data_IF_341948835719
#
_entry.id   IF_341948835719
#
_cell.length_a   1.000
_cell.length_b   1.000
_cell.length_c   1.000
_cell.angle_alpha   90.00
_cell.angle_beta   90.00
_cell.angle_gamma   90.00
#
_symmetry.space_group_name_H-M   'P 1'
#
loop_
_entity.id
_entity.type
_entity.pdbx_description
1 polymer ?
#
# COMPACT_ATOMS: atom_id res chain seq x y z
N UNK A 1 -13.63 2.97 8.89
CA UNK A 1 -12.73 2.16 9.24
C UNK A 1 -12.88 1.79 10.33
N UNK A 2 -12.71 0.88 10.68
CA UNK A 2 -12.08 -0.05 12.36
C UNK A 2 -11.14 0.10 12.59
N UNK A 3 -10.49 0.84 12.94
CA UNK A 3 -9.14 1.40 13.44
C UNK A 3 -8.70 0.57 14.34
N UNK A 4 -9.91 1.18 15.40
CA UNK A 4 -9.71 -0.21 16.98
C UNK A 4 -9.58 -1.80 16.60
N UNK A 5 -9.80 -2.12 15.68
CA UNK A 5 -9.38 -3.61 15.40
C UNK A 5 -7.69 -3.88 15.55
N UNK A 6 -6.63 -3.14 15.66
CA UNK A 6 -5.43 -2.96 15.18
C UNK A 6 -5.09 -2.61 16.44
N UNK A 7 -4.21 -3.03 17.58
CA UNK A 7 -3.48 -2.97 19.03
C UNK A 7 -2.42 -1.76 18.71
N UNK A 8 -2.03 -1.29 17.31
CA UNK A 8 -0.73 -1.20 16.78
C UNK A 8 -1.13 -0.11 15.34
N UNK A 9 -0.73 1.35 15.89
CA UNK A 9 -1.44 1.98 14.03
C UNK A 9 -1.18 3.14 14.56
N UNK A 10 -0.24 3.96 14.25
CA UNK A 10 0.27 5.21 13.83
C UNK A 10 -0.70 6.44 13.62
N UNK A 11 -1.10 7.50 14.35
CA UNK A 11 -1.52 8.45 13.05
C UNK A 11 -0.44 9.40 12.67
N UNK A 12 -0.64 9.58 11.54
CA UNK A 12 0.19 10.57 10.88
C UNK A 12 -0.09 12.14 10.02
N UNK A 13 0.86 12.51 10.01
CA UNK A 13 -0.05 14.01 9.22
C UNK A 13 1.82 14.36 8.44
N UNK A 14 2.74 13.81 8.49
CA UNK A 14 3.83 14.23 7.61
C UNK A 14 3.70 13.07 6.53
N UNK A 15 4.63 13.10 5.77
CA UNK A 15 4.93 11.76 4.64
C UNK A 15 5.30 10.53 5.62
N UNK A 16 5.16 9.59 4.39
CA UNK A 16 5.88 8.22 5.27
C UNK A 16 6.60 7.30 4.45
N UNK A 17 7.41 6.50 4.87
CA UNK A 17 8.34 5.93 3.73
C UNK A 17 8.21 4.45 4.83
N UNK A 18 7.65 3.57 3.71
CA UNK A 18 7.55 2.04 3.64
C UNK A 18 9.09 1.36 3.49
N UNK A 19 9.75 0.37 4.32
CA UNK A 19 10.61 -0.20 4.08
C UNK A 19 10.51 -2.14 4.79
N UNK A 20 11.31 -2.63 3.52
CA UNK A 20 11.05 -4.24 4.39
C UNK A 20 12.68 -4.66 4.22
N UNK A 21 13.43 -4.75 5.33
CA UNK A 21 14.75 -5.26 5.59
C UNK A 21 14.92 -6.32 5.89
N UNK A 22 13.60 -7.45 5.74
CA UNK A 22 13.69 -8.89 5.65
C UNK A 22 14.64 -9.71 4.95
N UNK A 23 14.65 -9.32 4.21
CA UNK A 23 15.74 -9.99 3.04
C UNK A 23 17.34 -9.40 3.58
N UNK A 24 17.10 -7.99 3.16
CA UNK A 24 19.07 -7.50 3.70
C UNK A 24 19.37 -7.87 5.04
N UNK A 25 18.25 -8.19 5.94
CA UNK A 25 19.31 -8.47 7.50
C UNK A 25 18.87 -9.86 7.80
N UNK A 26 18.55 -10.71 6.76
CA UNK A 26 18.17 -11.96 7.10
C UNK A 26 17.13 -12.08 8.21
N UNK A 27 15.83 -11.22 8.15
CA UNK A 27 14.52 -11.32 9.34
C UNK A 27 15.04 -10.57 10.63
N UNK A 28 16.39 -10.28 10.54
CA UNK A 28 16.08 -9.51 11.77
C UNK A 28 15.66 -7.88 11.98
N UNK A 29 15.47 -7.37 11.21
CA UNK A 29 14.76 -6.30 10.83
C UNK A 29 13.57 -6.19 9.85
N UNK A 30 12.34 -6.32 9.22
CA UNK A 30 11.77 -6.38 9.16
C UNK A 30 10.28 -5.26 8.70
N UNK A 31 9.30 -5.47 8.10
CA UNK A 31 8.59 -4.02 7.73
C UNK A 31 9.04 -2.66 8.66
N UNK A 32 9.37 -2.01 8.37
CA UNK A 32 9.35 -0.28 8.92
C UNK A 32 8.88 0.82 8.31
N UNK A 33 7.95 1.54 8.86
CA UNK A 33 7.06 2.87 8.45
C UNK A 33 7.75 4.05 9.02
N UNK A 34 8.45 5.06 8.62
CA UNK A 34 9.20 6.37 9.09
C UNK A 34 8.44 7.47 8.37
N UNK A 35 8.48 8.59 9.06
CA UNK A 35 8.08 9.71 8.30
C UNK A 35 9.60 11.13 7.75
N UNK A 36 10.58 9.70 7.67
CA UNK A 36 12.24 10.40 7.08
C UNK A 36 12.77 8.98 6.35
N UNK A 37 12.62 9.78 4.69
CA UNK A 37 13.44 9.22 3.73
C UNK A 37 15.05 8.19 4.49
N UNK A 38 15.05 6.68 4.35
CA UNK A 38 16.13 6.00 4.80
C UNK A 38 17.06 6.00 4.03
N UNK A 39 18.39 6.59 4.46
CA UNK A 39 19.40 6.60 3.73
C UNK A 39 19.91 4.78 3.32
N UNK A 40 19.75 3.53 3.53
CA UNK A 40 19.93 2.72 3.88
C UNK A 40 19.47 1.46 2.82
N UNK A 41 18.52 1.90 2.29
CA UNK A 41 17.23 0.99 1.40
C UNK A 41 16.72 2.16 0.87
N UNK A 42 16.36 1.36 -0.39
CA UNK A 42 15.20 2.36 -1.37
C UNK A 42 13.57 1.70 -0.77
N UNK A 43 12.69 2.61 -0.49
CA UNK A 43 11.40 2.97 -0.18
C UNK A 43 10.56 2.96 -0.85
N UNK A 44 8.88 2.40 -0.41
CA UNK A 44 8.01 3.26 -0.81
C UNK A 44 7.70 4.73 -0.06
N UNK A 45 7.18 5.67 -1.16
CA UNK A 45 6.82 7.21 -0.29
C UNK A 45 5.85 7.20 -0.67
N UNK A 46 4.75 7.98 0.43
CA UNK A 46 3.09 7.99 0.79
C UNK A 46 3.65 9.89 1.17
N UNK A 47 3.43 10.54 0.12
CA UNK A 47 3.86 11.66 0.03
C UNK A 47 2.31 12.45 0.50
N UNK A 48 2.86 13.46 1.43
CA UNK A 48 1.61 14.27 2.11
C UNK A 48 1.69 15.81 2.50
N UNK A 49 1.83 16.57 1.44
CA UNK A 49 1.97 17.59 1.19
C UNK A 49 0.97 18.97 2.44
N UNK A 50 -0.11 18.41 2.38
CA UNK A 50 -1.19 18.76 2.62
C UNK A 50 -1.49 19.05 4.63
N UNK A 51 -0.67 17.92 4.79
CA UNK A 51 -0.74 17.28 6.67
C UNK A 51 -1.64 16.71 6.41
N UNK A 52 -2.10 16.18 6.13
CA UNK A 52 -3.55 15.07 6.18
C UNK A 52 -3.56 14.34 7.43
N UNK A 53 -3.90 14.32 7.64
CA UNK A 53 -4.05 13.49 9.36
C UNK A 53 -4.68 11.95 8.26
N UNK A 54 -3.92 10.95 8.62
CA UNK A 54 -4.22 9.29 8.41
C UNK A 54 -3.47 8.79 9.18
N UNK A 55 -4.02 7.18 9.26
CA UNK A 55 -3.54 6.23 10.41
C UNK A 55 -2.93 5.09 9.24
N UNK A 56 -1.70 4.85 9.77
CA UNK A 56 -0.18 3.53 9.25
C UNK A 56 -0.38 2.44 9.95
N UNK A 57 -0.39 1.47 9.03
CA UNK A 57 -0.65 0.16 10.17
C UNK A 57 0.49 -0.53 9.40
N UNK A 58 1.27 -1.14 10.15
CA UNK A 58 2.10 -2.47 10.10
C UNK A 58 1.43 -3.68 10.30
N UNK A 59 1.20 -4.19 9.31
CA UNK A 59 0.18 -5.65 9.40
C UNK A 59 1.50 -6.74 10.45
N UNK A 60 2.39 -6.47 10.25
CA UNK A 60 3.41 -7.56 11.37
C UNK A 60 3.29 -7.58 12.64
N UNK A 61 3.41 -5.89 13.31
CA UNK A 61 2.86 -5.30 14.52
C UNK A 61 1.51 -5.88 14.59
N UNK A 62 0.65 -6.72 14.30
CA UNK A 62 -0.93 -6.61 14.60
C UNK A 62 -1.26 -8.28 14.10
N UNK A 63 -0.34 -9.34 14.55
CA UNK A 63 -0.55 -10.82 14.25
C UNK A 63 -2.05 -11.25 14.93
N UNK A 64 -2.66 -10.67 15.52
CA UNK A 64 -4.07 -10.70 16.08
C UNK A 64 -4.92 -10.63 15.15
N UNK A 65 -5.16 -9.43 13.87
CA UNK A 65 -6.24 -9.90 13.31
C UNK A 65 -5.79 -9.82 12.06
N UNK A 66 -4.98 -10.10 11.20
CA UNK A 66 -4.16 -10.93 10.13
C UNK A 66 -3.02 -11.57 10.60
N UNK A 67 -2.83 -13.39 10.19
CA UNK A 67 -2.11 -14.31 10.27
C UNK A 67 -1.62 -14.94 9.03
N UNK A 68 -0.29 -14.70 9.30
CA UNK A 68 0.38 -15.89 8.09
C UNK A 68 1.50 -15.09 7.22
N UNK A 69 2.28 -15.66 6.24
CA UNK A 69 3.57 -14.33 5.20
C UNK A 69 2.32 -14.15 4.26
N UNK A 70 1.07 -14.39 4.33
CA UNK A 70 0.66 -13.72 2.72
C UNK A 70 -0.26 -12.40 2.85
N UNK A 71 0.78 -11.83 3.79
CA UNK A 71 -0.31 -11.14 4.03
C UNK A 71 0.69 -9.79 3.14
N UNK A 72 0.18 -8.62 2.75
CA UNK A 72 1.08 -7.46 2.47
C UNK A 72 1.29 -6.83 3.35
N UNK A 73 2.24 -6.06 3.29
CA UNK A 73 3.30 -4.67 4.83
C UNK A 73 2.70 -4.08 5.15
N UNK A 74 1.78 -3.52 5.04
CA UNK A 74 1.35 -2.52 5.19
C UNK A 74 -0.10 -1.55 4.54
N UNK A 75 -1.23 -1.17 5.49
CA UNK A 75 -1.63 -0.37 5.01
C UNK A 75 -1.81 1.48 5.46
N UNK A 76 -2.19 2.30 4.66
CA UNK A 76 -2.36 3.76 5.06
C UNK A 76 -4.08 3.58 5.04
N UNK A 77 -4.52 5.00 5.54
CA UNK A 77 -6.26 4.95 5.66
C UNK A 77 -6.09 6.36 6.54
N UNK A 78 -7.36 7.40 5.21
CA UNK A 78 -7.80 8.63 5.97
C UNK A 78 -8.45 8.45 7.32
N UNK A 79 -7.57 9.18 7.89
CA UNK A 79 -8.49 8.92 9.93
C UNK A 79 -9.70 9.53 9.81
N UNK A 80 -9.62 10.85 8.41
CA UNK A 80 -11.50 11.35 8.47
C UNK A 80 -11.27 11.81 7.16
N UNK A 81 -13.11 11.59 6.39
CA UNK A 81 -13.25 11.98 5.43
C UNK A 81 -14.77 12.70 5.67
N UNK A 82 -14.90 13.61 5.10
CA UNK A 82 -16.00 14.78 4.33
C UNK A 82 -17.04 13.75 3.75
N UNK A 83 -16.88 12.68 3.26
CA UNK A 83 -17.54 11.62 2.26
C UNK A 83 -16.52 10.65 2.52
N UNK A 84 -16.78 9.86 1.06
CA UNK A 84 -15.87 8.37 1.23
C UNK A 84 -14.42 8.87 1.60
N UNK A 85 -13.25 8.05 2.62
CA UNK A 85 -12.30 7.95 2.66
C UNK A 85 -11.48 6.81 1.71
N UNK A 86 -10.03 6.93 2.02
CA UNK A 86 -9.66 6.33 1.06
C UNK A 86 -8.89 5.20 1.95
N UNK A 87 -8.66 4.06 1.72
CA UNK A 87 -7.95 2.81 1.94
C UNK A 87 -6.73 2.29 1.26
N UNK A 88 -5.14 2.42 1.29
CA UNK A 88 -4.40 1.81 0.41
C UNK A 88 -3.38 0.96 0.77
N UNK A 89 -3.65 -0.28 0.28
CA UNK A 89 -2.93 -1.52 0.89
C UNK A 89 -1.48 -1.42 0.09
N UNK A 90 -0.54 -1.55 0.72
CA UNK A 90 1.08 -1.56 0.25
C UNK A 90 2.06 -2.91 0.46
N UNK A 91 1.89 -3.95 -1.10
CA UNK A 91 3.12 -4.78 -1.02
C UNK A 91 3.99 -4.16 -1.35
N UNK A 92 5.68 -4.18 -0.83
CA UNK A 92 7.00 -4.57 -0.99
C UNK A 92 7.44 -5.40 -1.61
N UNK A 93 8.52 -5.47 -3.21
CA UNK A 93 9.06 -6.54 -3.26
C UNK A 93 10.48 -5.92 -3.84
N UNK A 94 11.00 -6.48 -3.23
CA UNK A 94 12.85 -6.36 -3.43
C UNK A 94 13.42 -7.31 -4.13
N UNK A 95 13.86 -7.16 -5.52
CA UNK A 95 14.36 -8.24 -6.85
C UNK A 95 15.29 -7.99 -7.49
N UNK A 96 15.38 -9.11 -8.16
CA UNK A 96 16.59 -8.74 -9.31
C UNK A 96 15.31 -8.23 -10.78
N UNK A 97 15.64 -7.41 -11.83
CA UNK A 97 14.60 -6.68 -12.66
C UNK A 97 13.93 -7.85 -13.25
N UNK A 98 14.84 -9.03 -13.73
CA UNK A 98 13.68 -10.15 -14.25
C UNK A 98 12.76 -10.82 -13.96
N UNK A 99 12.82 -10.90 -11.98
CA UNK A 99 12.09 -11.31 -11.52
C UNK A 99 10.51 -10.10 -11.16
N UNK A 100 10.85 -8.88 -11.76
CA UNK A 100 9.33 -7.94 -11.47
C UNK A 100 8.18 -8.01 -11.66
N UNK A 101 7.98 -8.79 -13.17
CA UNK A 101 6.66 -9.46 -13.68
C UNK A 101 6.24 -10.61 -12.63
N UNK A 102 6.59 -11.37 -12.27
CA UNK A 102 6.44 -12.28 -11.41
C UNK A 102 6.13 -11.47 -10.45
N UNK A 103 6.93 -11.40 -9.42
CA UNK A 103 6.79 -10.57 -8.52
C UNK A 103 5.46 -9.46 -8.03
N UNK A 104 5.13 -9.33 -9.38
CA UNK A 104 4.10 -7.92 -9.57
C UNK A 104 3.15 -8.67 -9.43
N UNK A 105 2.81 -9.66 -9.83
CA UNK A 105 1.78 -10.47 -10.29
C UNK A 105 1.52 -11.16 -8.78
N UNK A 106 2.52 -11.87 -8.58
CA UNK A 106 2.30 -12.30 -6.61
C UNK A 106 2.25 -11.38 -5.44
N UNK A 107 2.49 -10.03 -5.70
CA UNK A 107 2.10 -8.85 -4.83
C UNK A 107 0.63 -8.59 -4.97
N UNK A 108 0.20 -8.85 -6.23
CA UNK A 108 -1.52 -8.33 -6.42
C UNK A 108 -1.89 -9.55 -5.95
N UNK A 109 -1.72 -10.99 -5.80
CA UNK A 109 -2.53 -11.66 -5.25
C UNK A 109 -2.58 -11.66 -3.35
N UNK A 110 -1.49 -11.30 -3.09
CA UNK A 110 -1.45 -10.84 -1.67
C UNK A 110 -2.16 -9.51 -1.12
N UNK A 111 -2.54 -8.71 -1.93
CA UNK A 111 -2.99 -7.40 -1.59
C UNK A 111 -4.34 -7.75 -1.63
N UNK A 112 -4.83 -8.67 -2.49
CA UNK A 112 -6.20 -9.21 -2.89
C UNK A 112 -6.86 -9.80 -1.72
N UNK A 113 -6.04 -10.77 -1.52
CA UNK A 113 -6.37 -11.63 0.03
C UNK A 113 -6.28 -10.62 1.19
N UNK A 114 -5.39 -9.95 1.40
CA UNK A 114 -5.59 -9.22 2.53
C UNK A 114 -6.63 -7.93 2.60
N UNK A 115 -7.09 -7.66 1.39
CA UNK A 115 -8.22 -6.77 1.35
C UNK A 115 -9.60 -8.02 1.67
N UNK A 116 -9.62 -8.53 1.19
CA UNK A 116 -10.85 -9.78 1.27
C UNK A 116 -10.82 -9.91 2.73
N UNK A 117 -9.51 -10.21 3.52
CA UNK A 117 -9.81 -10.34 4.74
C UNK A 117 -10.51 -9.56 5.93
N UNK A 118 -9.52 -8.04 5.27
CA UNK A 118 -10.13 -6.90 6.42
C UNK A 118 -11.78 -6.99 5.88
N UNK A 119 -12.52 -7.38 4.59
CA UNK A 119 -13.82 -6.60 4.66
C UNK A 119 -14.44 -7.91 5.09
N UNK A 120 -13.86 -9.32 5.34
CA UNK A 120 -14.61 -10.02 5.73
C UNK A 120 -14.90 -10.32 7.25
N UNK A 121 -13.86 -9.54 8.49
CA UNK A 121 -13.89 -8.89 9.13
C UNK A 121 -14.54 -7.35 9.36
N UNK A 122 -15.23 -7.01 8.73
CA UNK A 122 -15.70 -5.79 8.58
C UNK A 122 -14.67 -4.59 9.38
N UNK A 123 -13.55 -4.58 8.67
CA UNK A 123 -13.09 -3.74 9.12
C UNK A 123 -12.42 -2.29 8.54
N UNK A 124 -12.64 -2.66 7.09
CA UNK A 124 -12.84 -2.10 5.67
C UNK A 124 -14.05 -2.28 4.87
N UNK A 125 -14.44 -1.39 4.84
CA UNK A 125 -15.61 -1.74 3.82
C UNK A 125 -15.69 -0.60 2.27
N UNK A 126 -16.85 -0.95 1.42
CA UNK A 126 -16.57 -0.36 -0.39
C UNK A 126 -17.48 0.67 0.05
N UNK A 127 -18.39 0.61 0.73
CA UNK A 127 -19.37 1.81 1.04
C UNK A 127 -18.75 3.10 1.69
N UNK A 128 -17.79 2.94 2.68
CA UNK A 128 -17.03 4.33 2.94
C UNK A 128 -15.84 4.34 2.94
N UNK A 129 -15.23 3.70 1.96
CA UNK A 129 -13.85 4.09 1.13
C UNK A 129 -13.83 3.52 0.20
N UNK A 130 -12.68 4.64 -0.61
CA UNK A 130 -12.32 4.09 -1.85
C UNK A 130 -11.12 3.19 -1.54
N UNK A 131 -11.12 2.19 -2.30
CA UNK A 131 -9.36 0.81 -2.06
C UNK A 131 -8.62 1.31 -2.71
N UNK A 132 -7.21 0.94 -3.02
CA UNK A 132 -6.03 1.12 -3.47
C UNK A 132 -5.42 -0.01 -3.05
N UNK A 133 -4.70 -0.66 -4.44
CA UNK A 133 -3.81 -1.65 -4.14
C UNK A 133 -2.63 -1.21 -4.78
N UNK A 134 -1.52 -0.95 -3.84
CA UNK A 134 -0.46 -0.61 -4.26
C UNK A 134 0.52 -1.45 -4.88
N UNK A 135 1.29 -1.90 -5.34
CA UNK A 135 2.65 -2.31 -5.51
C UNK A 135 3.23 -1.86 -5.71
N UNK A 136 5.00 -1.83 -4.85
CA UNK A 136 6.01 -1.12 -5.40
C UNK A 136 7.03 -2.17 -5.16
N UNK A 137 7.97 -1.72 -6.09
CA UNK A 137 9.26 -2.24 -6.14
C UNK A 137 10.12 -1.14 -6.13
N UNK A 138 10.75 -1.02 -4.87
CA UNK A 138 11.32 -0.06 -4.66
C UNK A 138 12.81 0.47 -5.65
N UNK A 139 13.62 -0.27 -5.85
CA UNK A 139 14.52 -0.34 -6.36
C UNK A 139 14.69 0.05 -7.67
N UNK A 140 13.41 -0.01 -8.33
CA UNK A 140 13.22 -0.39 -9.90
C UNK A 140 12.01 0.91 -10.75
N UNK A 141 12.53 2.32 -10.12
CA UNK A 141 11.02 3.29 -9.85
C UNK A 141 11.30 3.31 -11.93
N UNK A 142 12.50 3.39 -12.11
CA UNK A 142 12.64 3.15 -13.95
C UNK A 142 11.76 2.30 -14.86
N UNK A 143 10.92 1.23 -13.97
CA UNK A 143 9.81 0.05 -14.86
C UNK A 143 8.50 0.44 -14.32
N UNK A 144 8.30 1.59 -13.41
CA UNK A 144 7.22 1.72 -12.79
C UNK A 144 6.11 2.51 -14.51
N UNK A 145 4.77 2.01 -14.39
CA UNK A 145 3.81 1.30 -13.31
C UNK A 145 4.35 -0.03 -13.43
N UNK A 146 4.26 -0.93 -12.41
CA UNK A 146 4.34 -2.10 -11.81
C UNK A 146 3.19 -3.35 -12.37
N UNK A 147 2.39 -2.24 -12.84
CA UNK A 147 1.18 -2.96 -13.21
C UNK A 147 1.02 -3.50 -14.59
N UNK A 148 1.57 -2.67 -15.63
CA UNK A 148 1.86 -2.76 -16.73
C UNK A 148 2.30 -3.98 -16.82
N UNK A 149 3.62 -4.75 -16.33
CA UNK A 149 3.54 -5.77 -17.19
C UNK A 149 2.44 -7.30 -16.99
N UNK A 150 1.43 -6.79 -16.27
CA UNK A 150 0.70 -7.98 -15.51
C UNK A 150 -0.96 -7.81 -16.14
N UNK A 151 -1.39 -6.75 -16.37
CA UNK A 151 -2.55 -5.79 -16.38
C UNK A 151 -2.40 -5.12 -17.49
N UNK A 152 -3.75 -5.01 -18.40
CA UNK A 152 -3.48 -3.93 -20.19
C UNK A 152 -4.89 -2.97 -19.21
N UNK A 153 -4.79 -1.67 -19.72
CA UNK A 153 -5.80 -0.54 -19.32
C UNK A 153 -7.19 -1.08 -19.05
N UNK A 154 -7.82 -2.14 -19.27
CA UNK A 154 -9.39 -3.25 -19.49
C UNK A 154 -9.16 -3.49 -18.56
N UNK A 155 -8.15 -4.63 -18.28
CA UNK A 155 -7.87 -5.25 -16.64
C UNK A 155 -8.08 -4.51 -15.35
N UNK A 156 -7.37 -3.20 -15.28
CA UNK A 156 -7.48 -2.43 -14.40
C UNK A 156 -8.82 -1.57 -13.97
N UNK A 157 -9.26 -1.31 -15.49
CA UNK A 157 -10.83 -0.79 -15.44
C UNK A 157 -11.64 -1.68 -14.59
N UNK A 158 -11.39 -3.19 -15.20
CA UNK A 158 -12.59 -4.10 -14.92
C UNK A 158 -11.75 -4.48 -13.21
N UNK A 159 -11.51 -4.08 -13.02
CA UNK A 159 -10.50 -3.83 -11.48
C UNK A 159 -11.48 -3.15 -10.91
N UNK A 160 -11.15 -1.78 -11.16
CA UNK A 160 -11.87 -0.34 -11.00
C UNK A 160 -13.86 -0.50 -11.20
N UNK A 161 -14.51 -1.43 -12.30
CA UNK A 161 -15.90 -1.26 -12.21
C UNK A 161 -16.25 -2.57 -11.74
N UNK A 162 -15.79 -3.89 -11.37
CA UNK A 162 -16.25 -5.01 -11.07
C UNK A 162 -15.96 -5.23 -9.72
N UNK A 163 -14.58 -4.80 -9.30
CA UNK A 163 -14.10 -5.19 -7.46
C UNK A 163 -14.07 -3.73 -7.19
N UNK A 164 -14.47 -2.76 -7.67
CA UNK A 164 -14.72 -1.01 -6.73
C UNK A 164 -13.30 -1.28 -5.92
N UNK A 165 -12.38 -1.63 -6.66
CA UNK A 165 -10.46 -1.26 -6.02
C UNK A 165 -9.19 -1.04 -7.50
N UNK A 166 -8.89 0.28 -6.71
CA UNK A 166 -7.87 0.73 -7.66
C UNK A 166 -6.69 0.38 -7.45
N UNK A 167 -6.37 -0.12 -8.87
CA UNK A 167 -4.78 -1.06 -8.42
C UNK A 167 -3.73 -0.14 -9.17
N UNK A 168 -2.67 0.23 -7.95
CA UNK A 168 -1.32 1.26 -8.05
C UNK A 168 -0.23 0.48 -8.53
N UNK A 169 0.67 0.95 -9.19
CA UNK A 169 2.10 0.26 -9.11
C UNK A 169 3.20 1.07 -9.32
N UNK A 170 3.29 1.73 -7.92
CA UNK A 170 4.16 3.11 -7.93
C UNK A 170 5.12 2.72 -6.79
N UNK A 171 6.22 3.24 -6.68
CA UNK A 171 6.65 3.58 -5.54
C UNK A 171 6.51 4.92 -4.87
N UNK A 172 5.99 5.19 -5.46
CA UNK A 172 5.33 6.61 -4.84
C UNK A 172 4.01 6.82 -4.72
N UNK A 173 3.33 7.68 -3.56
CA UNK A 173 1.60 7.79 -4.47
C UNK A 173 1.50 9.00 -3.04
N UNK A 174 0.66 9.92 -3.42
CA UNK A 174 0.71 11.28 -3.42
C UNK A 174 -0.81 11.32 -2.79
N UNK A 175 -0.95 11.55 -1.17
CA UNK A 175 -2.32 12.13 -1.02
C UNK A 175 -3.09 13.35 -1.12
N UNK A 176 -4.21 13.76 -1.77
CA UNK A 176 -4.64 14.88 -2.26
C UNK A 176 -5.58 15.62 -1.15
N UNK A 177 -6.28 14.61 -0.61
CA UNK A 177 -6.94 15.42 0.66
C UNK A 177 -7.38 13.96 1.53
N UNK A 178 -8.51 14.48 1.99
CA UNK A 178 -9.08 13.03 3.14
C UNK A 178 -9.95 12.30 2.33
N UNK A 179 -10.27 12.10 0.77
CA UNK A 179 -11.00 11.52 0.30
C UNK A 179 -10.28 10.77 -0.64
N UNK A 180 -9.54 11.55 -1.10
CA UNK A 180 -8.43 10.61 -2.80
C UNK A 180 -6.91 10.90 -2.59
N UNK A 181 -6.41 9.68 -2.57
CA UNK A 181 -5.05 9.52 -3.10
C UNK A 181 -4.54 9.34 -5.03
N UNK A 182 -3.49 9.79 -5.20
CA UNK A 182 -2.76 9.07 -6.77
C UNK A 182 -1.60 8.77 -7.08
N UNK A 183 -1.13 8.32 -7.79
CA UNK A 183 0.27 8.41 -8.34
C UNK A 183 1.08 9.94 -8.94
N UNK A 184 2.17 10.25 -7.93
CA UNK A 184 2.81 11.34 -8.66
C UNK A 184 2.16 11.50 -10.62
N UNK A 185 2.27 12.50 -10.59
CA UNK A 185 2.32 12.69 -12.16
C UNK A 185 3.48 12.81 -12.74
N UNK A 186 3.64 11.93 -14.19
CA UNK A 186 4.71 11.81 -14.88
C UNK A 186 4.42 13.27 -15.56
N UNK A 187 5.94 13.88 -15.68
CA UNK A 187 6.41 15.07 -16.34
C UNK A 187 6.42 14.16 -17.92
N UNK A 188 5.54 14.61 -18.36
CA UNK A 188 5.71 13.81 -20.06
C UNK A 188 6.51 15.23 -20.98
#
# INVERSE_FOLDING_TARGET
MRIEAFTRYNEMTGDAYVMDYTQATAGKRKVCIKEEDPDDIASFHLINPRKTTYWAVNFEENPAVLKGSDQCECMFVSSRASSKGWVCLVELKYCLEKNIERNAGDAFKQLYETLNKLVELNIVDYKSHRIYLNISIPEHSHRAPFTAFQNTQDDLLECLYTHKVKVLGYNEVLILNECFIRPPKEEI
#
